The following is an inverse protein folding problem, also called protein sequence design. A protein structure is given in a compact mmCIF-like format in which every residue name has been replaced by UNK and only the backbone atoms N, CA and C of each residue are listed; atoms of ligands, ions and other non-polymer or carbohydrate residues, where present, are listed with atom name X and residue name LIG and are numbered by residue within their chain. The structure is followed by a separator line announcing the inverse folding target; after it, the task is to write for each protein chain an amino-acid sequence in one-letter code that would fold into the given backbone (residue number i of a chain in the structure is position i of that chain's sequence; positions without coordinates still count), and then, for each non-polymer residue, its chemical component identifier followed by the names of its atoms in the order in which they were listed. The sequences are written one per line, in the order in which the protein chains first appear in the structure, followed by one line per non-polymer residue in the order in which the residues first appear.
data_IF_536879135651
#
_entry.id   IF_536879135651
#
_cell.length_a   1.000
_cell.length_b   1.000
_cell.length_c   1.000
_cell.angle_alpha   90.00
_cell.angle_beta   90.00
_cell.angle_gamma   90.00
#
_symmetry.space_group_name_H-M   'P 1'
#
loop_
_entity.id
_entity.type
_entity.pdbx_description
1 polymer ?
#
# COMPACT_ATOMS: atom_id res chain seq x y z
N UNK A 1 -2.71 -28.67 6.01
CA UNK A 1 -3.32 -27.62 5.19
C UNK A 1 -3.37 -26.30 5.62
N UNK A 2 -3.42 -25.93 6.41
CA UNK A 2 -3.32 -24.10 7.01
C UNK A 2 -1.51 -23.70 6.58
N UNK A 3 -0.69 -24.45 7.08
CA UNK A 3 0.49 -23.91 6.75
C UNK A 3 1.09 -23.75 5.28
N UNK A 4 0.82 -24.82 4.22
CA UNK A 4 0.63 -25.06 3.03
C UNK A 4 0.16 -24.11 2.20
N UNK A 5 -1.48 -23.39 3.01
CA UNK A 5 -1.92 -22.34 2.03
C UNK A 5 -0.92 -20.67 2.39
N UNK A 6 -0.73 -21.05 3.85
CA UNK A 6 0.04 -19.27 3.87
C UNK A 6 1.10 -19.36 3.06
N UNK A 7 2.07 -20.16 3.38
CA UNK A 7 3.34 -20.53 2.58
C UNK A 7 3.15 -20.22 0.86
N UNK A 8 2.31 -20.81 0.40
CA UNK A 8 1.89 -20.76 -1.00
C UNK A 8 1.33 -19.44 -1.29
N UNK A 9 0.30 -18.67 -0.29
CA UNK A 9 0.22 -17.29 -0.27
C UNK A 9 1.62 -16.27 0.00
N UNK A 10 2.51 -16.33 0.97
CA UNK A 10 3.32 -15.87 1.03
C UNK A 10 4.25 -15.97 -0.42
N UNK A 11 4.48 -17.08 -0.81
CA UNK A 11 5.62 -17.01 -1.94
C UNK A 11 4.87 -16.05 -3.25
N UNK A 12 3.95 -16.66 -3.56
CA UNK A 12 2.69 -15.62 -4.44
C UNK A 12 2.56 -14.45 -4.25
N UNK A 13 2.75 -13.81 -2.96
CA UNK A 13 2.92 -12.44 -2.48
C UNK A 13 4.50 -11.50 -2.92
N UNK A 14 5.27 -12.52 -2.51
CA UNK A 14 6.62 -12.29 -2.74
C UNK A 14 7.18 -12.16 -4.31
N UNK A 15 6.23 -13.16 -4.90
CA UNK A 15 6.54 -13.50 -6.66
C UNK A 15 6.07 -12.25 -7.16
N UNK A 16 4.65 -11.57 -6.81
CA UNK A 16 3.88 -10.63 -7.42
C UNK A 16 4.50 -9.17 -7.04
N UNK A 17 5.17 -9.07 -5.70
CA UNK A 17 6.54 -7.98 -4.99
C UNK A 17 7.12 -8.03 -6.22
N UNK A 18 7.89 -8.91 -6.51
CA UNK A 18 9.39 -9.22 -7.22
C UNK A 18 9.07 -8.68 -8.75
N UNK A 19 7.24 -9.09 -9.31
CA UNK A 19 6.78 -8.50 -10.23
C UNK A 19 7.15 -6.97 -10.51
N UNK A 20 6.26 -6.31 -9.80
CA UNK A 20 5.48 -4.97 -9.37
C UNK A 20 6.89 -4.32 -8.94
N UNK A 21 7.78 -4.93 -8.36
CA UNK A 21 9.30 -4.09 -8.28
C UNK A 21 10.28 -4.67 -9.57
N UNK A 22 10.21 -5.49 -9.96
CA UNK A 22 10.84 -5.25 -11.33
C UNK A 22 9.96 -4.73 -13.01
N UNK A 23 8.69 -4.31 -12.49
CA UNK A 23 8.20 -3.87 -13.71
C UNK A 23 7.76 -2.46 -13.69
N UNK A 24 8.27 -1.85 -12.44
CA UNK A 24 8.20 -0.52 -12.16
C UNK A 24 9.14 0.18 -12.57
N UNK A 25 10.68 -0.56 -13.23
CA UNK A 25 11.65 -0.10 -13.68
C UNK A 25 12.00 -0.56 -14.90
N UNK A 26 11.31 -1.02 -16.23
CA UNK A 26 11.41 -1.55 -17.33
C UNK A 26 10.05 -1.74 -18.21
N UNK A 27 10.53 -0.68 -18.91
CA UNK A 27 8.98 -0.50 -20.28
C UNK A 27 8.67 -1.92 -21.02
N UNK A 28 7.72 -1.56 -21.34
CA UNK A 28 7.47 -2.93 -21.91
C UNK A 28 7.78 -2.73 -23.27
N UNK A 29 8.27 -3.47 -24.05
CA UNK A 29 8.86 -3.56 -25.44
C UNK A 29 7.89 -3.36 -26.40
N UNK A 30 7.64 -2.02 -27.02
CA UNK A 30 6.93 -1.99 -28.59
C UNK A 30 7.42 -3.02 -29.65
N UNK A 31 6.41 -3.68 -30.15
CA UNK A 31 6.57 -4.84 -31.31
C UNK A 31 7.15 -3.58 -32.33
N UNK A 32 8.24 -4.40 -32.75
CA UNK A 32 8.90 -4.62 -34.26
C UNK A 32 9.58 -5.87 -34.35
N UNK A 33 8.85 -6.31 -35.96
CA UNK A 33 9.67 -7.16 -36.23
C UNK A 33 10.46 -7.07 -37.19
N UNK A 34 11.67 -7.96 -36.36
CA UNK A 34 12.96 -7.39 -36.72
C UNK A 34 13.52 -9.53 -36.76
N UNK A 35 14.11 -10.56 -37.86
CA UNK A 35 14.53 -11.13 -37.60
C UNK A 35 16.53 -11.25 -37.42
N UNK A 36 16.22 -11.97 -36.83
CA UNK A 36 17.93 -11.95 -36.22
C UNK A 36 18.06 -13.45 -35.69
N UNK A 37 19.24 -13.74 -36.33
CA UNK A 37 20.00 -15.15 -36.17
C UNK A 37 21.03 -14.95 -34.82
N UNK A 38 20.95 -16.54 -34.70
CA UNK A 38 21.53 -17.02 -33.56
C UNK A 38 23.06 -16.77 -33.36
N UNK A 39 23.26 -16.20 -32.23
CA UNK A 39 24.80 -15.91 -31.47
C UNK A 39 24.71 -16.16 -30.05
N UNK A 40 25.62 -16.74 -29.47
CA UNK A 40 25.37 -17.63 -27.65
C UNK A 40 25.56 -15.55 -27.23
N UNK A 41 24.81 -16.58 -25.64
CA UNK A 41 24.95 -15.86 -24.43
C UNK A 41 25.59 -16.88 -23.20
N UNK A 42 26.72 -16.23 -22.75
CA UNK A 42 27.34 -17.42 -22.13
C UNK A 42 26.78 -16.78 -20.32
N UNK A 43 26.79 -18.03 -19.76
CA UNK A 43 26.80 -18.09 -17.97
C UNK A 43 27.08 -16.68 -17.25
N UNK A 44 26.42 -16.66 -16.34
CA UNK A 44 26.69 -16.33 -15.18
C UNK A 44 26.39 -14.73 -14.27
N UNK A 45 25.24 -15.73 -13.00
CA UNK A 45 24.97 -14.57 -11.94
C UNK A 45 25.04 -15.11 -10.91
N UNK A 46 25.64 -14.26 -9.94
CA UNK A 46 26.24 -14.94 -8.81
C UNK A 46 25.11 -14.23 -7.55
N UNK A 47 24.25 -14.79 -6.41
CA UNK A 47 23.83 -13.83 -5.48
C UNK A 47 24.06 -14.76 -4.42
N UNK A 48 24.37 -13.86 -2.87
CA UNK A 48 24.78 -14.16 -1.93
C UNK A 48 22.76 -13.68 -1.26
N UNK A 49 22.63 -15.13 -0.71
CA UNK A 49 21.26 -15.01 0.20
C UNK A 49 21.95 -14.85 1.58
N UNK A 50 21.42 -14.11 2.32
CA UNK A 50 21.60 -13.87 3.75
C UNK A 50 20.50 -13.95 4.75
N UNK A 51 20.47 -14.39 5.92
CA UNK A 51 18.98 -14.36 6.47
C UNK A 51 19.35 -15.15 7.70
N UNK A 52 19.05 -14.76 9.21
CA UNK A 52 19.20 -15.48 10.34
C UNK A 52 18.00 -16.49 10.69
N UNK A 53 18.71 -17.50 11.76
CA UNK A 53 17.90 -18.26 11.93
C UNK A 53 18.04 -18.70 13.99
N UNK A 54 17.10 -18.70 14.67
CA UNK A 54 17.33 -19.12 15.85
C UNK A 54 17.01 -20.62 15.99
N UNK A 55 17.74 -21.60 16.63
CA UNK A 55 17.42 -23.09 16.93
C UNK A 55 17.86 -22.86 18.29
N UNK A 56 16.72 -23.31 19.37
CA UNK A 56 17.55 -23.53 21.01
C UNK A 56 17.90 -22.30 22.21
N UNK A 57 17.29 -21.44 20.85
CA UNK A 57 17.60 -19.82 21.73
C UNK A 57 18.99 -19.50 21.22
N UNK A 58 19.56 -20.10 20.50
CA UNK A 58 20.91 -20.18 19.87
C UNK A 58 20.74 -19.37 18.47
N UNK A 59 22.06 -18.36 17.97
CA UNK A 59 21.32 -17.30 17.08
C UNK A 59 22.73 -17.77 15.93
N UNK A 60 22.02 -17.99 14.25
CA UNK A 60 23.08 -19.12 13.58
C UNK A 60 22.54 -18.11 12.24
N UNK A 61 23.94 -17.84 11.52
CA UNK A 61 23.52 -17.11 10.33
C UNK A 61 23.74 -18.26 9.27
N UNK A 62 22.88 -17.60 8.47
CA UNK A 62 22.89 -18.75 7.20
C UNK A 62 23.29 -18.07 6.16
N UNK A 63 24.55 -18.67 5.27
CA UNK A 63 25.23 -18.22 3.55
C UNK A 63 24.81 -19.27 2.74
N UNK A 64 23.76 -18.55 1.92
CA UNK A 64 23.39 -19.71 1.00
C UNK A 64 23.98 -19.54 -0.53
N UNK A 65 24.21 -19.91 -1.67
CA UNK A 65 24.39 -19.56 -2.68
C UNK A 65 23.33 -20.69 -3.78
N UNK A 66 22.48 -19.53 -4.83
CA UNK A 66 22.05 -20.43 -5.43
C UNK A 66 22.73 -20.08 -6.77
N UNK A 67 23.20 -21.08 -7.98
CA UNK A 67 23.60 -21.11 -9.43
C UNK A 67 22.78 -21.69 -10.20
N UNK A 68 22.31 -20.98 -11.03
CA UNK A 68 21.63 -20.87 -12.36
C UNK A 68 22.39 -21.65 -13.41
N UNK A 69 21.63 -23.01 -13.77
CA UNK A 69 22.04 -23.56 -15.21
C UNK A 69 21.09 -23.70 -16.17
N UNK A 70 21.52 -23.02 -17.33
CA UNK A 70 20.66 -23.14 -18.35
C UNK A 70 20.55 -24.40 -18.79
N UNK A 71 18.89 -24.69 -19.07
CA UNK A 71 18.28 -26.02 -20.07
C UNK A 71 17.13 -25.70 -19.77
N UNK A 72 15.83 -26.06 -21.11
CA UNK A 72 14.68 -25.65 -21.30
C UNK A 72 13.71 -26.10 -19.37
N UNK A 73 14.15 -26.42 -18.93
CA UNK A 73 13.74 -26.73 -17.90
C UNK A 73 14.38 -25.90 -16.60
N UNK A 74 14.17 -24.71 -16.02
CA UNK A 74 14.90 -24.38 -15.35
C UNK A 74 15.04 -24.65 -13.88
N UNK A 75 15.71 -25.64 -13.58
CA UNK A 75 16.10 -26.45 -12.65
C UNK A 75 16.87 -25.46 -11.37
N UNK A 76 16.70 -24.83 -10.41
CA UNK A 76 17.90 -24.39 -9.36
C UNK A 76 18.27 -24.99 -7.94
N UNK A 77 20.05 -25.17 -8.47
CA UNK A 77 20.64 -26.19 -7.16
C UNK A 77 20.90 -25.44 -6.39
N UNK A 78 20.34 -25.41 -4.94
CA UNK A 78 21.07 -24.64 -3.31
C UNK A 78 21.69 -25.53 -2.67
N UNK A 79 23.01 -24.81 -2.53
CA UNK A 79 23.91 -25.05 -1.79
C UNK A 79 23.81 -24.28 -0.15
N UNK A 80 23.77 -24.64 0.95
CA UNK A 80 23.75 -23.71 2.15
C UNK A 80 24.76 -24.37 3.24
N UNK A 81 25.41 -23.50 3.90
CA UNK A 81 26.10 -23.61 5.01
C UNK A 81 25.57 -23.07 6.11
N UNK A 82 25.96 -23.46 7.52
CA UNK A 82 25.69 -22.73 8.43
C UNK A 82 26.57 -22.53 9.88
N UNK A 83 26.99 -21.35 10.17
CA UNK A 83 27.87 -21.33 11.11
C UNK A 83 27.46 -20.26 12.66
N UNK A 84 27.74 -20.41 13.65
CA UNK A 84 27.08 -19.68 15.10
C UNK A 84 28.10 -18.46 14.77
N UNK A 85 27.02 -17.26 15.28
CA UNK A 85 27.68 -16.28 15.40
C UNK A 85 28.29 -15.70 17.05
N UNK A 86 29.24 -14.56 17.31
CA UNK A 86 29.42 -14.34 18.29
C UNK A 86 29.39 -12.71 18.90
N UNK A 87 29.00 -12.61 20.12
CA UNK A 87 28.57 -11.54 20.80
C UNK A 87 29.46 -10.36 20.83
N UNK A 88 29.17 -9.05 20.32
CA UNK A 88 29.50 -7.53 20.53
C UNK A 88 28.72 -6.44 22.01
N UNK A 89 29.31 -6.28 22.76
CA UNK A 89 28.55 -5.35 23.91
C UNK A 89 27.91 -4.14 23.32
N UNK A 90 27.12 -3.42 24.75
CA UNK A 90 26.42 -2.05 24.70
C UNK A 90 27.18 -1.36 24.97
N UNK A 91 26.31 -0.24 25.10
CA UNK A 91 26.56 1.24 25.48
C UNK A 91 25.79 1.85 25.77
N UNK A 92 25.33 2.90 26.79
CA UNK A 92 23.90 2.98 27.74
C UNK A 92 22.98 4.01 27.70
N UNK A 93 22.10 4.28 28.35
CA UNK A 93 21.20 5.00 28.59
C UNK A 93 21.58 6.25 29.24
N UNK A 94 20.82 7.49 28.53
CA UNK A 94 20.34 8.89 29.34
C UNK A 94 19.28 8.73 29.76
N UNK A 95 19.16 9.24 31.49
CA UNK A 95 17.77 9.56 31.88
C UNK A 95 18.08 11.25 31.85
N UNK A 96 16.44 11.49 31.54
CA UNK A 96 16.15 12.74 31.75
C UNK A 96 14.78 12.71 32.89
N UNK A 97 14.96 13.69 34.36
CA UNK A 97 13.89 13.53 35.10
C UNK A 97 13.01 14.75 34.56
N UNK A 98 11.70 14.90 35.14
CA UNK A 98 10.88 15.85 35.62
C UNK A 98 10.14 15.32 36.17
N UNK A 99 9.86 16.38 37.88
CA UNK A 99 9.15 15.96 39.03
C UNK A 99 7.76 16.48 38.45
N UNK A 100 7.03 16.08 39.53
CA UNK A 100 5.17 16.45 39.94
C UNK A 100 4.63 17.42 39.78
N UNK A 101 3.34 17.74 39.26
CA UNK A 101 1.94 18.25 40.50
C UNK A 101 0.88 17.66 39.65
N UNK A 102 -0.27 17.53 40.61
CA UNK A 102 -1.11 17.28 40.80
C UNK A 102 -2.46 18.24 40.34
N UNK A 103 -3.21 17.36 40.07
CA UNK A 103 -4.63 17.89 39.85
C UNK A 103 -5.80 18.03 38.91
N UNK A 104 -6.75 16.94 38.66
CA UNK A 104 -7.76 17.06 39.16
C UNK A 104 -9.20 15.71 38.20
N UNK A 105 -9.26 15.01 38.69
CA UNK A 105 -10.59 14.07 38.18
C UNK A 105 -11.79 14.42 37.41
N UNK A 106 -11.78 14.60 36.16
CA UNK A 106 -13.08 14.64 35.56
C UNK A 106 -13.35 13.38 35.10
N UNK A 107 -14.41 12.58 35.44
CA UNK A 107 -15.70 11.40 35.22
C UNK A 107 -16.70 12.12 33.93
N UNK A 108 -15.98 11.75 32.57
CA UNK A 108 -16.89 12.32 32.15
C UNK A 108 -16.57 11.79 30.24
N UNK A 109 -15.69 10.80 30.01
CA UNK A 109 -15.16 10.41 29.34
C UNK A 109 -15.30 8.76 28.55
N UNK A 110 -16.00 7.87 29.35
CA UNK A 110 -16.00 6.44 29.23
C UNK A 110 -16.92 5.93 28.76
N UNK A 111 -18.00 6.90 28.06
CA UNK A 111 -18.67 6.50 26.67
C UNK A 111 -18.57 6.78 25.09
N UNK A 112 -17.40 7.14 24.61
CA UNK A 112 -17.39 7.26 23.04
C UNK A 112 -16.89 5.84 22.78
N UNK A 113 -17.83 5.43 21.53
CA UNK A 113 -17.30 4.40 20.90
C UNK A 113 -15.82 4.62 20.78
N UNK A 114 -14.83 2.92 20.60
CA UNK A 114 -13.79 2.61 19.97
C UNK A 114 -12.71 3.77 19.27
N UNK A 115 -13.99 3.74 18.62
CA UNK A 115 -13.16 4.05 17.10
C UNK A 115 -13.40 5.50 16.87
N UNK A 116 -13.70 6.36 17.89
CA UNK A 116 -13.72 7.73 18.25
C UNK A 116 -12.36 8.37 18.98
N UNK A 117 -11.90 7.03 19.87
CA UNK A 117 -10.86 7.79 20.58
C UNK A 117 -9.85 7.70 20.14
N UNK A 118 -9.16 8.72 20.10
CA UNK A 118 -7.57 9.62 19.81
C UNK A 118 -6.60 8.83 20.14
N UNK A 119 -6.37 7.77 19.77
CA UNK A 119 -5.38 7.21 19.70
C UNK A 119 -4.39 7.45 18.60
N UNK A 120 -3.39 8.13 18.34
CA UNK A 120 -2.61 7.87 16.95
C UNK A 120 -1.92 7.45 16.45
N UNK A 121 -2.12 6.03 17.18
CA UNK A 121 -0.99 4.65 16.38
C UNK A 121 -2.56 3.73 15.75
N UNK A 122 -3.45 4.27 16.59
CA UNK A 122 -5.05 3.15 16.20
C UNK A 122 -5.36 3.65 14.82
N UNK A 123 -6.10 3.44 13.89
CA UNK A 123 -6.93 3.81 12.66
C UNK A 123 -8.36 4.37 13.72
N UNK A 124 -9.07 5.21 13.55
CA UNK A 124 -10.17 6.18 13.65
C UNK A 124 -10.99 6.22 12.55
N UNK A 125 -12.21 6.33 12.40
CA UNK A 125 -12.99 5.87 11.08
C UNK A 125 -13.18 7.65 10.78
N UNK A 126 -13.71 8.46 11.96
CA UNK A 126 -13.43 9.86 12.11
C UNK A 126 -12.63 10.49 11.71
N UNK A 127 -11.66 10.12 12.12
CA UNK A 127 -10.36 10.74 11.96
C UNK A 127 -9.71 10.59 10.46
N UNK A 128 -10.25 9.34 9.68
CA UNK A 128 -10.21 9.39 8.47
C UNK A 128 -11.19 10.04 7.80
N UNK A 129 -12.39 10.25 8.17
CA UNK A 129 -13.43 11.30 7.69
C UNK A 129 -12.99 12.78 7.39
N UNK A 130 -12.47 13.45 8.59
CA UNK A 130 -12.26 14.49 9.04
C UNK A 130 -10.79 15.13 8.67
N UNK A 131 -10.20 13.96 8.09
CA UNK A 131 -8.65 14.28 7.43
C UNK A 131 -9.38 14.80 6.04
N UNK A 132 -10.15 13.91 5.35
CA UNK A 132 -10.90 13.96 3.75
C UNK A 132 -11.79 15.51 4.00
N UNK A 133 -12.30 15.75 4.73
CA UNK A 133 -13.23 16.80 4.96
C UNK A 133 -12.32 18.08 4.88
N UNK A 134 -10.47 18.09 5.00
CA UNK A 134 -9.94 18.92 5.11
C UNK A 134 -9.16 19.01 4.09
N UNK A 135 -8.84 18.57 2.79
CA UNK A 135 -8.41 17.60 2.20
C UNK A 135 -8.45 19.13 0.84
N UNK A 136 -9.83 19.58 0.49
CA UNK A 136 -9.73 20.22 -0.60
C UNK A 136 -9.81 21.90 0.33
N UNK A 137 -8.72 22.88 -0.57
CA UNK A 137 -8.82 24.55 -0.10
C UNK A 137 -9.77 25.08 0.17
N UNK A 138 -10.16 26.25 0.71
CA UNK A 138 -11.69 27.53 0.81
C UNK A 138 -11.49 27.47 -1.12
N UNK A 139 -10.38 27.38 -1.60
CA UNK A 139 -10.74 27.66 -3.10
C UNK A 139 -11.10 26.48 -3.71
N UNK A 140 -10.96 25.70 -3.53
CA UNK A 140 -11.70 24.18 -4.13
C UNK A 140 -10.23 23.60 -4.49
N UNK A 141 -9.30 23.78 -4.78
CA UNK A 141 -8.27 22.93 -4.52
C UNK A 141 -7.69 21.89 -3.84
N UNK A 142 -7.37 21.10 -4.43
CA UNK A 142 -6.44 19.59 -3.33
C UNK A 142 -5.46 19.89 -2.70
N UNK A 143 -5.45 19.84 -1.39
CA UNK A 143 -3.69 19.92 -0.78
C UNK A 143 -2.85 18.98 -0.77
N UNK A 144 -1.50 18.70 -1.22
CA UNK A 144 -1.20 17.50 -1.38
C UNK A 144 -0.81 16.99 -0.62
N UNK A 145 -0.27 17.54 1.05
CA UNK A 145 0.06 17.38 2.22
C UNK A 145 -1.17 16.67 2.69
N UNK A 146 -1.98 17.29 2.77
CA UNK A 146 -3.62 16.91 3.27
C UNK A 146 -4.21 15.70 2.65
N UNK A 147 -3.95 15.39 0.97
CA UNK A 147 -4.51 14.22 0.21
C UNK A 147 -3.54 13.21 0.82
N UNK A 148 -1.95 13.78 1.03
CA UNK A 148 -1.40 11.96 1.69
C UNK A 148 -1.72 12.10 2.68
N UNK A 149 -1.65 12.80 3.69
CA UNK A 149 -2.49 12.55 5.13
C UNK A 149 -3.38 11.66 5.29
N UNK A 150 -4.63 11.96 4.28
CA UNK A 150 -5.46 10.99 4.31
C UNK A 150 -6.06 9.69 3.85
N UNK A 151 -4.16 9.76 2.81
CA UNK A 151 -4.50 8.55 2.16
C UNK A 151 -3.60 7.44 3.07
N UNK A 152 -2.66 8.32 4.22
CA UNK A 152 -1.83 7.32 5.26
C UNK A 152 -2.89 6.64 6.04
N UNK A 153 -4.00 7.74 6.69
CA UNK A 153 -4.92 7.44 7.32
C UNK A 153 -5.90 5.93 6.81
N UNK A 154 -6.02 6.33 5.07
CA UNK A 154 -6.57 5.09 4.32
C UNK A 154 -6.06 4.19 4.97
N UNK A 155 -5.13 4.00 4.52
CA UNK A 155 -3.79 3.12 4.45
C UNK A 155 -4.09 1.96 6.30
N UNK A 156 -4.46 2.75 7.21
CA UNK A 156 -4.54 2.15 8.85
C UNK A 156 -5.38 1.58 8.82
N UNK A 157 -7.16 1.87 8.03
CA UNK A 157 -7.99 1.09 8.07
C UNK A 157 -7.56 -0.04 7.68
N UNK A 158 -7.01 -0.39 6.32
CA UNK A 158 -6.37 -1.48 5.25
C UNK A 158 -5.77 -2.39 6.04
N UNK A 159 -5.04 -1.97 6.65
CA UNK A 159 -3.64 -2.70 7.58
C UNK A 159 -4.68 -3.60 9.16
N UNK A 160 -5.99 -2.45 9.28
CA UNK A 160 -6.65 -3.17 10.17
C UNK A 160 -7.54 -5.03 10.20
N UNK A 161 -7.72 -5.01 8.64
CA UNK A 161 -8.09 -5.83 8.19
C UNK A 161 -7.38 -6.94 7.97
N UNK A 162 -5.66 -7.15 8.23
CA UNK A 162 -4.65 -7.95 8.58
C UNK A 162 -3.79 -8.02 7.45
N UNK A 163 -2.62 -8.86 8.16
CA UNK A 163 -1.42 -8.93 8.14
C UNK A 163 -1.27 -9.37 6.63
N UNK A 164 -1.92 -9.76 5.31
CA UNK A 164 -2.44 -9.93 4.07
C UNK A 164 -1.95 -9.09 3.59
N UNK A 165 -2.88 -7.74 4.54
CA UNK A 165 -3.11 -6.47 3.76
C UNK A 165 -1.66 -5.79 3.53
N UNK A 166 -0.88 -6.13 4.23
CA UNK A 166 0.22 -5.12 4.88
C UNK A 166 1.17 -5.29 3.47
N UNK A 167 1.25 -6.26 2.51
CA UNK A 167 2.11 -5.80 0.98
C UNK A 167 1.46 -4.53 0.33
N UNK A 168 0.16 -4.87 0.35
CA UNK A 168 -0.50 -3.94 -0.65
C UNK A 168 -0.67 -2.13 -0.02
N UNK A 169 -0.66 -2.29 1.35
CA UNK A 169 -0.19 -1.32 2.34
C UNK A 169 1.04 -0.87 2.37
N UNK A 170 2.14 -1.44 2.30
CA UNK A 170 3.53 -1.13 1.80
C UNK A 170 3.75 -0.08 0.51
N UNK A 171 2.96 -0.71 -0.46
CA UNK A 171 3.44 -0.43 -2.04
C UNK A 171 2.97 0.86 -2.05
N UNK A 172 1.19 1.55 -1.33
CA UNK A 172 0.73 2.47 -1.44
C UNK A 172 1.59 3.63 -0.34
N UNK A 173 1.87 3.11 0.67
CA UNK A 173 2.68 4.15 1.55
C UNK A 173 4.21 4.48 1.15
N UNK A 174 4.75 3.56 0.32
CA UNK A 174 5.74 4.61 -0.64
C UNK A 174 5.55 4.96 -1.70
N UNK A 175 4.45 5.30 -2.06
CA UNK A 175 4.33 6.28 -2.86
C UNK A 175 3.48 7.36 -2.52
N UNK A 176 3.17 7.51 -1.21
CA UNK A 176 2.61 8.50 -0.25
C UNK A 176 3.87 9.15 0.08
N UNK A 177 4.78 8.51 0.57
CA UNK A 177 6.03 8.83 1.14
C UNK A 177 6.85 9.65 -0.29
N UNK A 178 6.52 9.07 -1.57
CA UNK A 178 7.00 10.07 -2.77
C UNK A 178 6.49 11.37 -2.79
N UNK A 179 5.18 11.87 -2.65
CA UNK A 179 4.52 12.79 -3.32
C UNK A 179 4.95 13.41 -1.58
N UNK A 180 4.97 13.26 -0.09
CA UNK A 180 5.62 13.57 1.28
C UNK A 180 6.81 14.48 0.36
N UNK A 181 7.71 13.43 0.06
CA UNK A 181 9.37 13.57 -0.54
C UNK A 181 9.54 15.16 -1.40
N UNK A 182 8.69 14.95 -2.28
CA UNK A 182 8.48 16.22 -3.23
C UNK A 182 7.99 17.30 -2.50
N UNK A 183 7.03 17.40 -1.91
CA UNK A 183 6.52 18.55 -0.83
C UNK A 183 7.56 18.77 -0.25
N UNK A 184 8.01 17.96 0.48
CA UNK A 184 9.90 18.66 1.35
C UNK A 184 10.95 18.93 0.30
N UNK A 185 10.85 19.02 -0.42
CA UNK A 185 11.77 19.27 -1.21
C UNK A 185 12.03 20.77 -1.73
N UNK A 186 13.24 21.24 -2.46
CA UNK A 186 13.08 22.65 -3.09
C UNK A 186 12.31 23.31 -3.92
N UNK A 187 11.34 21.86 -4.83
CA UNK A 187 10.72 22.26 -5.70
C UNK A 187 9.21 22.47 -5.02
N UNK A 188 9.01 22.21 -3.52
CA UNK A 188 8.09 21.69 -2.58
C UNK A 188 7.04 22.87 -2.48
N UNK A 189 7.07 23.87 -3.40
CA UNK A 189 5.62 25.13 -3.60
C UNK A 189 4.90 24.63 -4.98
N UNK A 190 5.98 23.67 -5.90
CA UNK A 190 5.36 23.50 -7.26
C UNK A 190 3.63 22.23 -6.67
N UNK A 191 4.37 21.79 -5.57
CA UNK A 191 3.41 20.38 -5.18
C UNK A 191 3.02 20.61 -4.28
N UNK A 192 2.75 21.91 -3.83
CA UNK A 192 1.74 22.39 -2.36
C UNK A 192 0.18 21.91 -3.25
N UNK A 193 -0.66 21.71 -4.13
CA UNK A 193 -1.77 21.66 -4.68
C UNK A 193 -1.43 20.01 -6.24
N UNK A 194 -2.42 19.32 -5.98
CA UNK A 194 -2.41 18.63 -7.15
C UNK A 194 -2.23 18.78 -8.59
N UNK A 195 -3.11 20.14 -8.15
CA UNK A 195 -3.77 20.99 -9.49
C UNK A 195 -1.89 21.31 -10.39
N UNK A 196 -1.07 22.33 -9.31
CA UNK A 196 0.05 23.00 -9.52
C UNK A 196 1.21 21.95 -9.65
N UNK A 197 1.05 20.80 -8.88
CA UNK A 197 1.79 19.78 -9.34
C UNK A 197 1.76 19.33 -10.94
N UNK A 198 0.44 18.59 -11.25
CA UNK A 198 0.27 17.98 -12.51
C UNK A 198 0.85 19.21 -13.33
N UNK A 199 0.33 20.61 -13.44
CA UNK A 199 0.92 21.38 -14.23
C UNK A 199 2.90 21.50 -14.07
N UNK A 200 2.83 21.41 -13.37
CA UNK A 200 4.56 21.84 -13.06
C UNK A 200 5.41 20.37 -13.49
N UNK A 201 4.98 19.30 -13.65
CA UNK A 201 5.90 18.44 -14.32
C UNK A 201 5.43 17.94 -15.44
N UNK A 202 4.16 18.52 -16.76
CA UNK A 202 3.94 18.90 -17.45
C UNK A 202 4.61 19.51 -17.90
N UNK A 203 4.89 20.94 -17.47
CA UNK A 203 5.96 21.87 -18.34
C UNK A 203 7.53 21.70 -18.03
N UNK A 204 7.89 21.00 -17.50
CA UNK A 204 9.30 20.47 -17.09
C UNK A 204 9.39 19.02 -17.73
N UNK A 205 8.00 18.35 -17.93
CA UNK A 205 8.38 16.88 -19.03
C UNK A 205 8.46 16.19 -18.18
N UNK A 206 9.10 16.45 -16.73
CA UNK A 206 9.15 15.31 -15.34
C UNK A 206 8.28 13.84 -15.94
N UNK A 207 7.04 14.12 -16.25
CA UNK A 207 6.18 12.93 -16.52
C UNK A 207 6.50 12.13 -17.17
N UNK A 208 7.28 12.23 -18.49
CA UNK A 208 8.08 11.40 -19.68
C UNK A 208 9.10 10.89 -19.08
N UNK A 209 10.00 11.66 -17.92
CA UNK A 209 10.77 10.83 -17.34
C UNK A 209 10.76 9.33 -16.36
N UNK A 210 11.07 8.06 -17.27
CA UNK A 210 10.93 6.61 -16.82
C UNK A 210 12.10 6.63 -15.75
N UNK A 211 13.01 6.73 -15.30
CA UNK A 211 14.13 6.44 -14.54
C UNK A 211 13.65 7.33 -13.13
N UNK A 212 12.46 8.11 -13.02
CA UNK A 212 12.15 8.47 -11.33
C UNK A 212 11.36 8.58 -11.52
N UNK A 213 10.19 8.16 -9.95
CA UNK A 213 8.75 8.44 -9.81
C UNK A 213 8.84 9.67 -10.12
N UNK A 214 7.43 9.78 -10.56
CA UNK A 214 6.90 11.22 -10.57
C UNK A 214 6.02 11.24 -9.32
N UNK A 215 5.30 12.60 -9.26
CA UNK A 215 4.22 12.82 -8.56
C UNK A 215 2.91 12.78 -9.49
N UNK A 216 2.72 12.95 -10.63
CA UNK A 216 1.72 12.97 -11.30
C UNK A 216 1.69 10.93 -11.59
N UNK A 217 2.52 10.59 -11.64
CA UNK A 217 2.70 9.50 -11.65
C UNK A 217 1.96 8.66 -10.36
N UNK A 218 2.98 8.74 -9.65
CA UNK A 218 2.80 8.43 -8.31
C UNK A 218 1.43 8.66 -7.64
N UNK A 219 0.60 9.82 -7.48
CA UNK A 219 -0.67 10.03 -7.70
C UNK A 219 -1.91 9.23 -8.31
N UNK A 220 -1.26 9.18 -9.64
CA UNK A 220 -2.65 8.46 -10.37
C UNK A 220 -2.32 7.05 -10.12
N UNK A 221 -1.53 6.42 -9.56
CA UNK A 221 -1.93 4.85 -8.57
C UNK A 221 -2.56 4.62 -7.63
N UNK A 222 -2.15 6.19 -6.81
CA UNK A 222 -2.85 5.89 -5.59
C UNK A 222 -4.65 6.16 -5.49
N UNK A 223 -4.50 7.16 -7.10
CA UNK A 223 -6.39 7.56 -6.94
C UNK A 223 -7.13 6.27 -7.65
N UNK A 224 -6.18 6.22 -8.81
CA UNK A 224 -7.20 4.26 -9.04
C UNK A 224 -6.99 3.14 -8.06
N UNK A 225 -6.42 2.94 -6.94
CA UNK A 225 -6.25 2.24 -5.45
C UNK A 225 -7.56 3.03 -4.84
N UNK A 226 -7.83 4.31 -4.78
CA UNK A 226 -9.11 4.88 -4.39
C UNK A 226 -10.44 4.84 -4.73
N UNK A 227 -10.62 4.60 -6.21
CA UNK A 227 -11.81 4.10 -6.67
C UNK A 227 -12.02 2.73 -6.19
N UNK A 228 -11.33 1.91 -5.79
CA UNK A 228 -11.39 0.33 -5.78
C UNK A 228 -12.01 0.28 -3.95
N UNK A 229 -11.16 0.84 -3.34
CA UNK A 229 -11.21 1.03 -1.86
C UNK A 229 -12.91 1.43 -1.71
N UNK A 230 -13.10 2.59 -2.60
CA UNK A 230 -14.30 3.63 -2.16
C UNK A 230 -15.77 2.74 -2.49
N UNK A 231 -15.23 2.02 -4.01
CA UNK A 231 -16.58 1.30 -4.40
C UNK A 231 -16.72 -0.26 -3.44
N UNK A 232 -15.59 -0.72 -2.76
CA UNK A 232 -15.48 -2.22 -2.08
C UNK A 232 -16.56 -1.66 -1.04
N UNK A 233 -16.02 -0.29 -0.02
CA UNK A 233 -16.82 0.20 1.29
C UNK A 233 -18.32 0.81 1.09
N UNK A 234 -18.50 1.19 -0.37
CA UNK A 234 -19.66 1.30 -0.44
C UNK A 234 -20.82 -0.15 -0.77
N UNK A 235 -19.98 -0.98 -1.79
CA UNK A 235 -20.63 -2.59 -1.27
C UNK A 235 -21.37 -3.12 -0.26
N UNK A 236 -19.67 -2.89 0.65
CA UNK A 236 -19.97 -3.74 2.36
C UNK A 236 -20.73 -2.89 2.86
N UNK A 237 -21.18 -1.61 2.74
CA UNK A 237 -22.26 -0.62 3.33
C UNK A 237 -24.04 -1.21 2.49
N UNK A 238 -23.99 -1.70 1.60
CA UNK A 238 -24.88 -2.16 1.19
C UNK A 238 -25.35 -3.60 1.09
N UNK A 239 -24.22 -4.11 1.52
CA UNK A 239 -24.56 -5.66 1.48
C UNK A 239 -25.09 -6.87 2.84
N UNK A 240 -25.60 -7.72 2.29
CA UNK A 240 -26.46 -8.36 3.26
C UNK A 240 -26.06 -9.36 4.28
N UNK A 241 -26.03 -9.53 5.38
CA UNK A 241 -25.37 -10.12 7.04
C UNK A 241 -24.26 -11.62 6.41
N UNK A 242 -25.07 -12.27 5.27
CA UNK A 242 -24.64 -13.55 4.92
C UNK A 242 -23.54 -13.22 3.67
N UNK A 243 -23.47 -11.77 2.70
CA UNK A 243 -22.25 -11.58 1.83
C UNK A 243 -20.79 -11.72 2.67
N UNK A 244 -20.14 -12.82 1.28
CA UNK A 244 -18.78 -12.97 1.46
C UNK A 244 -18.28 -11.59 1.23
N UNK A 245 -17.20 -10.97 2.07
CA UNK A 245 -16.34 -9.70 1.74
C UNK A 245 -15.37 -10.29 0.29
N UNK A 246 -14.69 -11.67 0.57
CA UNK A 246 -13.80 -11.96 -0.75
C UNK A 246 -14.39 -11.86 -2.25
N UNK A 247 -15.67 -12.22 -2.18
CA UNK A 247 -16.61 -11.99 -3.24
C UNK A 247 -16.72 -10.39 -4.07
N UNK A 248 -16.84 -9.80 -2.67
CA UNK A 248 -17.22 -8.46 -2.88
C UNK A 248 -16.45 -7.64 -3.24
N UNK A 249 -14.60 -7.75 -2.58
CA UNK A 249 -13.41 -7.54 -2.99
C UNK A 249 -12.98 -7.95 -4.63
N UNK A 250 -12.90 -9.08 -5.05
CA UNK A 250 -13.13 -9.49 -6.02
C UNK A 250 -13.28 -8.79 -7.19
N UNK A 251 -14.98 -8.68 -6.95
CA UNK A 251 -15.63 -8.11 -8.28
C UNK A 251 -15.21 -6.65 -8.14
N UNK A 252 -15.45 -5.54 -7.28
CA UNK A 252 -14.47 -4.55 -7.18
C UNK A 252 -13.22 -4.29 -7.58
N UNK A 253 -12.34 -5.26 -7.15
CA UNK A 253 -11.43 -5.42 -8.03
C UNK A 253 -11.19 -5.30 -9.71
N UNK A 254 -11.81 -5.89 -10.16
CA UNK A 254 -12.25 -6.49 -11.26
C UNK A 254 -12.50 -5.42 -12.48
N UNK A 255 -13.30 -4.63 -11.79
CA UNK A 255 -14.27 -3.77 -12.14
C UNK A 255 -13.52 -2.57 -12.31
N UNK A 256 -12.05 -2.60 -11.20
CA UNK A 256 -11.82 -1.23 -11.34
C UNK A 256 -9.92 -1.33 -11.28
N UNK A 257 -9.42 -1.95 -10.47
CA UNK A 257 -7.42 -1.98 -10.44
C UNK A 257 -7.28 -2.66 -11.01
N UNK A 258 -7.89 -3.90 -11.49
CA UNK A 258 -7.29 -5.17 -12.05
C UNK A 258 -7.53 -4.37 -13.98
N UNK A 259 -7.68 -3.68 -14.32
CA UNK A 259 -7.78 -2.81 -15.61
C UNK A 259 -5.98 -2.30 -15.74
N UNK A 260 -5.66 -2.17 -15.02
CA UNK A 260 -4.39 -1.54 -14.31
C UNK A 260 -3.10 -2.68 -14.43
N UNK A 261 -3.76 -3.79 -13.57
CA UNK A 261 -2.77 -4.85 -13.32
C UNK A 261 -2.40 -5.70 -14.62
N UNK A 262 -1.17 -6.29 -14.15
CA UNK A 262 -0.75 -6.70 -15.30
C UNK A 262 -1.28 -8.62 -14.81
N UNK A 263 -1.32 -9.55 -15.53
CA UNK A 263 -2.07 -10.68 -15.39
C UNK A 263 -1.39 -11.37 -13.91
N UNK A 264 0.01 -11.44 -13.71
CA UNK A 264 0.12 -12.28 -12.14
C UNK A 264 -0.01 -11.38 -11.29
N UNK A 265 -0.14 -10.26 -10.72
CA UNK A 265 -1.35 -9.21 -9.96
C UNK A 265 -2.08 -9.21 -10.15
N UNK A 266 -2.83 -9.61 -11.06
CA UNK A 266 -3.97 -9.56 -10.83
C UNK A 266 -4.61 -11.40 -10.08
N UNK A 267 -3.60 -12.64 -10.08
CA UNK A 267 -3.63 -13.76 -9.84
C UNK A 267 -3.44 -13.55 -8.42
N UNK A 268 -2.33 -12.63 -7.65
CA UNK A 268 -2.43 -12.58 -6.42
C UNK A 268 -3.40 -11.88 -5.70
N UNK A 269 -4.04 -10.91 -6.31
CA UNK A 269 -5.01 -10.05 -5.69
C UNK A 269 -5.77 -11.29 -5.42
N UNK A 270 -6.36 -11.91 -6.69
CA UNK A 270 -7.64 -12.87 -6.07
C UNK A 270 -7.30 -14.01 -4.97
N UNK A 271 -5.97 -14.42 -5.29
CA UNK A 271 -5.50 -15.46 -4.08
C UNK A 271 -5.48 -14.11 -2.51
N UNK A 272 -5.37 -13.15 -2.45
CA UNK A 272 -5.41 -12.40 -1.15
C UNK A 272 -6.88 -12.12 -0.61
N UNK A 273 -7.60 -12.59 -2.25
CA UNK A 273 -9.31 -11.94 -1.28
C UNK A 273 -9.73 -13.19 -0.47
N UNK A 274 -9.31 -14.51 -0.40
CA UNK A 274 -9.72 -15.57 0.17
C UNK A 274 -9.06 -15.49 1.55
N UNK A 275 -8.58 -14.39 1.66
CA UNK A 275 -7.77 -14.23 3.33
C UNK A 275 -8.69 -13.23 4.10
N UNK A 276 -9.40 -11.96 3.11
CA UNK A 276 -10.30 -11.29 4.30
C UNK A 276 -10.94 -12.80 5.14
N UNK A 277 -11.90 -10.88 6.32
CA UNK A 277 -12.35 -12.22 7.50
C UNK A 277 -13.79 -12.16 6.73
N UNK A 278 -14.65 -12.79 7.84
CA UNK A 278 -15.97 -13.04 7.58
C UNK A 278 -16.52 -10.69 7.26
N UNK A 279 -18.10 -10.87 6.98
CA UNK A 279 -18.68 -9.66 7.09
C UNK A 279 -18.48 -9.44 8.58
N UNK A 280 -19.31 -9.88 9.49
CA UNK A 280 -19.14 -9.86 10.52
C UNK A 280 -17.78 -9.01 11.46
N UNK A 281 -16.69 -10.05 11.21
CA UNK A 281 -15.38 -9.64 11.73
C UNK A 281 -15.10 -8.28 11.87
N UNK A 282 -15.17 -8.26 10.21
CA UNK A 282 -14.66 -6.91 9.21
C UNK A 282 -15.38 -5.75 9.77
N UNK A 283 -16.79 -5.55 9.67
CA UNK A 283 -17.65 -4.43 10.97
C UNK A 283 -16.90 -4.45 12.26
N UNK A 284 -16.90 -5.61 13.28
CA UNK A 284 -16.54 -5.52 14.25
C UNK A 284 -14.94 -4.71 14.72
N UNK A 285 -14.24 -5.26 13.13
CA UNK A 285 -12.52 -4.47 13.31
C UNK A 285 -13.03 -3.22 12.85
N UNK A 286 -14.06 -2.69 12.12
CA UNK A 286 -14.06 -1.22 11.58
C UNK A 286 -14.42 -0.43 13.20
N UNK A 287 -15.08 -0.42 13.21
CA UNK A 287 -15.72 -0.20 14.51
C UNK A 287 -16.47 -0.87 15.56
N UNK A 288 -16.36 -1.03 16.73
CA UNK A 288 -16.80 -2.20 17.70
C UNK A 288 -18.56 -1.48 18.51
N UNK A 289 -19.02 -0.85 17.20
CA UNK A 289 -20.33 -0.29 17.23
C UNK A 289 -21.50 -1.01 16.59
N UNK A 290 -22.78 -0.97 16.72
CA UNK A 290 -24.01 -1.65 16.23
C UNK A 290 -24.16 -1.22 15.07
N UNK A 291 -24.09 -2.07 14.26
CA UNK A 291 -23.96 -2.65 12.65
C UNK A 291 -24.65 -1.43 11.96
N UNK A 292 -25.74 -0.90 12.60
CA UNK A 292 -26.49 0.64 11.39
C UNK A 292 -25.18 1.62 11.71
N UNK A 293 -24.65 2.16 13.04
CA UNK A 293 -24.04 3.05 13.35
C UNK A 293 -22.63 2.75 12.37
N UNK A 294 -21.90 1.65 12.04
CA UNK A 294 -20.37 1.32 11.41
C UNK A 294 -21.20 1.78 9.93
N UNK A 295 -22.00 1.20 9.41
CA UNK A 295 -22.58 1.36 7.88
C UNK A 295 -23.26 3.15 7.48
N UNK A 296 -23.47 3.74 8.39
CA UNK A 296 -23.59 5.22 8.52
C UNK A 296 -22.25 5.98 8.58
N UNK A 297 -21.53 5.74 9.06
CA UNK A 297 -19.98 5.71 9.03
C UNK A 297 -19.36 5.85 7.81
N UNK A 298 -19.20 4.43 7.15
CA UNK A 298 -18.77 3.91 5.90
C UNK A 298 -19.48 5.33 4.97
N UNK A 299 -20.65 4.77 4.84
CA UNK A 299 -21.63 6.06 4.07
C UNK A 299 -21.10 7.67 4.18
N UNK A 300 -20.73 8.22 5.03
CA UNK A 300 -20.50 9.27 5.65
C UNK A 300 -19.23 9.69 4.93
N UNK A 301 -18.25 8.62 5.17
CA UNK A 301 -17.11 8.34 4.21
C UNK A 301 -16.60 8.49 3.26
N UNK A 302 -17.64 7.55 2.50
CA UNK A 302 -17.93 7.73 0.96
C UNK A 302 -18.35 8.83 0.66
N UNK A 303 -19.27 9.31 0.74
CA UNK A 303 -19.63 10.94 0.67
C UNK A 303 -18.61 11.87 0.69
N UNK A 304 -17.64 12.05 1.45
CA UNK A 304 -16.80 12.77 2.08
C UNK A 304 -15.58 13.25 1.08
N UNK A 305 -15.09 11.65 0.82
CA UNK A 305 -13.86 11.27 -0.39
C UNK A 305 -14.83 11.48 -2.03
N UNK A 306 -15.70 11.42 -2.05
CA UNK A 306 -16.27 11.43 -3.48
C UNK A 306 -15.73 12.80 -4.20
N UNK A 307 -16.11 13.97 -3.73
CA UNK A 307 -16.22 15.37 -4.09
C UNK A 307 -13.95 15.39 -4.54
N UNK A 308 -13.42 14.40 -3.41
CA UNK A 308 -11.54 15.06 -3.88
C UNK A 308 -11.40 13.74 -4.88
N UNK A 309 -12.29 12.83 -5.13
CA UNK A 309 -12.42 11.94 -6.27
C UNK A 309 -12.43 12.74 -7.29
N UNK A 310 -13.63 12.68 -7.52
CA UNK A 310 -13.78 13.70 -9.41
C UNK A 310 -13.34 14.89 -9.17
N UNK A 311 -12.76 15.13 -8.19
CA UNK A 311 -11.97 16.84 -8.76
C UNK A 311 -10.43 16.26 -9.10
N UNK A 312 -9.94 15.12 -8.71
CA UNK A 312 -9.13 14.22 -8.78
C UNK A 312 -8.78 14.20 -10.23
N UNK A 313 -9.66 13.32 -10.43
CA UNK A 313 -10.31 12.59 -11.95
C UNK A 313 -10.57 13.85 -12.74
N UNK A 314 -10.92 14.63 -12.75
CA UNK A 314 -11.46 16.19 -13.47
C UNK A 314 -9.68 16.48 -13.94
N UNK A 315 -8.93 16.81 -12.94
CA UNK A 315 -7.53 17.11 -12.82
C UNK A 315 -6.94 16.24 -14.20
N UNK A 316 -7.19 14.73 -13.79
CA UNK A 316 -6.16 14.01 -15.10
C UNK A 316 -6.72 13.95 -15.82
N UNK A 317 -8.15 14.38 -16.76
CA UNK A 317 -8.71 14.48 -17.96
C UNK A 317 -8.41 15.42 -18.15
N UNK A 318 -8.28 17.01 -17.20
CA UNK A 318 -8.02 18.33 -17.67
C UNK A 318 -6.50 17.74 -18.49
N UNK A 319 -5.44 17.31 -17.74
CA UNK A 319 -4.11 17.16 -18.01
C UNK A 319 -3.84 16.03 -19.29
N UNK A 320 -5.02 15.45 -19.70
CA UNK A 320 -4.47 13.86 -20.90
C UNK A 320 -3.94 12.90 -19.90
N UNK A 321 -3.78 13.11 -18.51
CA UNK A 321 -2.78 12.20 -17.67
C UNK A 321 -3.53 10.71 -17.22
N UNK A 322 -4.39 10.35 -17.89
CA UNK A 322 -5.45 9.05 -17.25
C UNK A 322 -4.11 7.65 -17.76
N UNK A 323 -3.72 7.87 -18.88
CA UNK A 323 -2.61 7.17 -19.29
C UNK A 323 -1.20 6.92 -19.17
N UNK A 324 -0.67 7.75 -18.28
CA UNK A 324 0.80 7.83 -18.08
C UNK A 324 1.06 6.49 -17.68
N UNK A 325 2.78 6.53 -17.91
CA UNK A 325 3.05 4.85 -17.51
C UNK A 325 3.33 4.96 -16.02
#
# INVERSE_FOLDING_TARGET
MKKRLKMVILIAVALCLLVLWFRLDSGTPSHRTGRWNVLQATVGTIHRLGGNVYINDKHYDIEGRAIMQGGDVGSIKVEAGWHKSEHKEQLPELKVKNDSQHGTRHKDEEDQPSCLQDNPKQFSLSRLVNSFKSVMTKGGEIDTTKYANSQSELMKLLEMLGTVFSFVTSDAKSKIEILEAYRASEQGEHYATIESMLQYEKDTGIVLDNKKPSGARTLLRLHRALKFIMEFLNRMGKSTSDAKVSTLAYECYHETLANYHVWIVRKAAGMAFYTLPTRKNFLEKLCKEEEDVVLGLVSELAATVLPVYEQTEELYTKFDFHELP
#
